data_IF_373891877424
#
_entry.id   IF_373891877424
#
_cell.length_a   1.000
_cell.length_b   1.000
_cell.length_c   1.000
_cell.angle_alpha   90.00
_cell.angle_beta   90.00
_cell.angle_gamma   90.00
#
_symmetry.space_group_name_H-M   'P 1'
#
loop_
_entity.id
_entity.type
_entity.pdbx_description
1 polymer ?
#
# COMPACT_ATOMS: atom_id res chain seq x y z
N UNK A 1 -8.59 -8.76 35.12
CA UNK A 1 -7.60 -8.49 34.63
C UNK A 1 -8.11 -6.92 34.31
N UNK A 2 -7.78 -5.86 34.84
CA UNK A 2 -8.30 -4.45 34.68
C UNK A 2 -7.49 -4.25 32.19
N UNK A 3 -8.56 -3.75 31.82
CA UNK A 3 -8.46 -3.77 30.29
C UNK A 3 -7.72 -2.04 30.76
N UNK A 4 -6.50 -1.60 30.30
CA UNK A 4 -5.62 -0.32 30.22
C UNK A 4 -5.60 -0.30 29.11
N UNK A 5 -6.52 0.64 28.85
CA UNK A 5 -6.59 1.61 27.20
C UNK A 5 -4.92 2.71 27.15
N UNK A 6 -4.41 3.52 28.43
CA UNK A 6 -3.50 4.29 28.37
C UNK A 6 -2.61 4.25 27.61
N UNK A 7 -1.86 5.00 26.91
CA UNK A 7 -0.69 5.16 26.06
C UNK A 7 0.14 5.77 26.82
N UNK A 8 1.75 5.38 26.68
CA UNK A 8 2.59 4.94 27.38
C UNK A 8 2.84 6.84 27.48
N UNK A 9 3.45 8.04 28.00
CA UNK A 9 3.75 9.21 27.97
C UNK A 9 5.18 9.15 26.68
N UNK A 10 5.72 8.68 26.62
CA UNK A 10 6.61 8.80 25.40
C UNK A 10 6.19 8.40 24.29
N UNK A 11 5.62 7.66 23.97
CA UNK A 11 4.40 7.20 23.06
C UNK A 11 3.71 8.18 22.59
N UNK A 12 2.68 8.66 23.71
CA UNK A 12 1.81 10.49 23.57
C UNK A 12 2.18 11.31 22.98
N UNK A 13 3.66 11.17 23.31
CA UNK A 13 4.27 12.77 22.53
C UNK A 13 4.66 12.62 21.38
N UNK A 14 4.49 11.40 20.98
CA UNK A 14 4.85 10.75 19.30
C UNK A 14 3.82 11.04 18.64
N UNK A 15 2.57 10.73 19.14
CA UNK A 15 1.18 11.04 18.87
C UNK A 15 0.51 12.66 18.66
N UNK A 16 1.09 13.45 19.99
CA UNK A 16 0.74 14.60 19.64
C UNK A 16 2.01 15.43 18.57
N UNK A 17 2.89 14.99 18.69
CA UNK A 17 3.50 15.59 17.24
C UNK A 17 2.72 14.83 15.70
N UNK A 18 2.69 13.83 15.59
CA UNK A 18 2.23 13.15 14.68
C UNK A 18 0.93 14.35 14.31
N UNK A 19 -0.36 14.33 15.22
CA UNK A 19 -1.15 15.04 15.30
C UNK A 19 -0.89 16.33 14.44
N UNK A 20 0.07 17.33 15.21
CA UNK A 20 0.10 19.00 15.03
C UNK A 20 0.90 18.91 13.81
N UNK A 21 1.72 17.84 12.93
CA UNK A 21 2.21 17.80 11.88
C UNK A 21 1.60 17.78 10.83
N UNK A 22 0.39 16.61 10.92
CA UNK A 22 0.24 15.91 10.15
C UNK A 22 -1.38 17.46 9.49
N UNK A 23 -1.35 18.15 10.74
CA UNK A 23 -3.11 19.46 10.57
C UNK A 23 -1.92 20.12 9.93
N UNK A 24 -0.99 20.72 10.43
CA UNK A 24 -0.30 21.91 9.73
C UNK A 24 0.70 22.13 8.96
N UNK A 25 1.19 20.87 8.16
CA UNK A 25 1.82 20.33 7.37
C UNK A 25 1.49 19.63 5.99
N UNK A 26 0.56 18.80 6.42
CA UNK A 26 0.24 17.71 5.52
C UNK A 26 -1.57 18.06 5.25
N UNK A 27 -1.97 18.26 5.79
CA UNK A 27 -3.60 18.57 5.43
C UNK A 27 -3.52 19.77 4.08
N UNK A 28 -2.66 20.81 4.34
CA UNK A 28 -2.63 21.36 3.51
C UNK A 28 -2.56 21.20 1.72
N UNK A 29 -1.26 20.02 1.99
CA UNK A 29 -1.56 19.19 0.74
C UNK A 29 -2.53 18.98 0.18
N UNK A 30 -3.50 18.66 0.89
CA UNK A 30 -5.21 17.85 -0.22
C UNK A 30 -5.50 18.73 -0.40
N UNK A 31 -5.55 20.56 0.09
CA UNK A 31 -6.03 21.24 -0.47
C UNK A 31 -5.24 22.27 -1.30
N UNK A 32 -4.31 21.93 -1.84
CA UNK A 32 -3.06 23.04 -2.43
C UNK A 32 -3.79 21.95 -3.69
N UNK A 33 -3.21 20.48 -3.65
CA UNK A 33 -3.54 19.62 -5.15
C UNK A 33 -4.81 19.52 -5.22
N UNK A 34 -6.16 19.72 -4.30
CA UNK A 34 -7.73 19.00 -4.98
C UNK A 34 -7.83 17.78 -5.11
N UNK A 35 -6.57 16.81 -5.08
CA UNK A 35 -7.31 15.75 -5.54
C UNK A 35 -6.26 15.34 -7.33
N UNK A 36 -5.88 16.69 -7.57
CA UNK A 36 -5.17 16.41 -9.08
C UNK A 36 -3.89 15.76 -9.46
N UNK A 37 -3.11 15.90 -8.00
CA UNK A 37 -2.14 14.96 -7.83
C UNK A 37 -2.20 13.31 -7.50
N UNK A 38 -1.81 12.54 -7.19
CA UNK A 38 -1.81 11.01 -6.66
C UNK A 38 -0.40 11.44 -5.89
N UNK A 39 -0.81 10.89 -4.54
CA UNK A 39 0.68 10.72 -3.28
C UNK A 39 1.67 10.42 -3.64
N UNK A 40 1.58 9.19 -4.52
CA UNK A 40 2.32 8.41 -5.52
C UNK A 40 2.88 8.69 -6.63
N UNK A 41 2.39 9.51 -7.44
CA UNK A 41 3.28 10.09 -8.48
C UNK A 41 4.84 10.85 -7.65
N UNK A 42 5.55 10.09 -8.77
CA UNK A 42 6.99 10.43 -7.84
C UNK A 42 7.52 11.05 -9.36
N UNK A 43 7.21 10.98 -10.28
CA UNK A 43 7.54 12.22 -11.46
C UNK A 43 6.72 13.70 -11.17
N UNK A 44 5.67 14.36 -10.65
CA UNK A 44 5.51 15.18 -10.14
C UNK A 44 6.45 16.34 -9.55
N UNK A 45 7.29 16.83 -9.97
CA UNK A 45 8.64 17.56 -9.41
C UNK A 45 7.66 18.57 -8.32
N UNK A 46 6.59 18.68 -8.61
CA UNK A 46 6.22 19.62 -7.37
C UNK A 46 5.92 19.82 -6.47
N UNK A 47 5.14 18.01 -6.56
CA UNK A 47 4.81 17.69 -5.14
C UNK A 47 5.55 16.82 -4.67
N UNK A 48 7.15 16.51 -5.51
CA UNK A 48 8.18 16.25 -4.65
C UNK A 48 8.70 16.71 -3.66
N UNK A 49 8.87 18.12 -4.27
CA UNK A 49 9.65 19.53 -3.56
C UNK A 49 9.19 19.76 -2.50
N UNK A 50 7.76 19.83 -2.21
CA UNK A 50 6.73 19.81 -1.14
C UNK A 50 6.52 18.39 -0.29
N UNK A 51 6.77 16.57 -0.82
CA UNK A 51 6.43 15.96 0.05
C UNK A 51 7.85 15.76 0.96
N UNK A 52 9.39 15.73 0.05
CA UNK A 52 10.46 15.30 0.46
C UNK A 52 10.76 15.73 1.53
N UNK A 53 10.95 16.94 2.06
CA UNK A 53 11.12 17.72 3.23
C UNK A 53 9.97 16.86 4.71
N UNK A 54 9.05 16.60 4.57
CA UNK A 54 8.12 16.12 5.18
C UNK A 54 8.19 14.89 4.88
N UNK A 55 8.98 14.02 4.53
CA UNK A 55 9.57 12.91 4.88
C UNK A 55 10.60 13.03 5.45
N UNK A 56 11.56 13.78 5.43
CA UNK A 56 12.63 13.79 6.06
C UNK A 56 12.61 13.97 7.76
N UNK A 57 11.78 14.95 7.76
CA UNK A 57 11.15 15.49 8.85
C UNK A 57 10.74 14.37 9.89
N UNK A 58 10.15 13.39 9.34
CA UNK A 58 9.46 11.86 9.98
C UNK A 58 10.25 11.11 10.35
N UNK A 59 11.84 10.85 9.39
CA UNK A 59 13.21 10.16 9.68
C UNK A 59 13.65 10.28 10.48
N UNK A 60 13.65 11.91 10.95
CA UNK A 60 14.46 12.62 12.04
C UNK A 60 13.85 12.23 13.65
N UNK A 61 12.43 11.83 13.02
CA UNK A 61 11.14 11.52 14.56
C UNK A 61 11.57 9.95 14.45
N UNK A 62 12.03 9.18 13.98
CA UNK A 62 12.29 7.47 14.07
C UNK A 62 10.74 7.14 13.41
N UNK A 63 10.51 7.72 13.20
CA UNK A 63 8.92 7.47 12.59
C UNK A 63 8.57 6.59 11.07
N UNK A 64 9.85 6.65 10.40
CA UNK A 64 9.79 6.40 9.21
C UNK A 64 9.51 4.61 8.57
N UNK A 65 8.48 4.59 7.75
CA UNK A 65 8.13 2.98 7.66
C UNK A 65 7.79 2.13 8.75
N UNK A 66 7.00 3.11 9.71
CA UNK A 66 6.74 2.51 11.02
C UNK A 66 5.48 1.15 11.41
N UNK A 67 5.35 0.34 10.04
CA UNK A 67 4.81 -0.98 10.09
C UNK A 67 5.57 -1.58 10.01
N UNK A 68 7.17 -1.52 10.10
CA UNK A 68 7.86 -3.00 10.10
C UNK A 68 8.70 -3.06 11.36
N UNK A 69 8.46 -4.33 11.75
CA UNK A 69 8.96 -5.01 12.88
C UNK A 69 10.35 -4.87 13.38
N UNK A 70 10.75 -4.94 14.53
CA UNK A 70 12.45 -4.86 14.79
C UNK A 70 13.53 -5.74 13.89
N UNK A 71 13.06 -7.01 13.77
CA UNK A 71 13.46 -8.28 12.85
C UNK A 71 14.09 -7.60 11.07
N UNK A 72 13.01 -6.59 10.97
CA UNK A 72 12.70 -6.31 9.27
C UNK A 72 13.31 -4.68 9.31
N UNK A 73 13.91 -4.40 10.44
CA UNK A 73 14.58 -2.96 10.25
C UNK A 73 13.65 -1.84 10.56
N UNK A 74 12.35 -1.74 11.52
CA UNK A 74 11.79 -1.05 11.59
C UNK A 74 11.68 -0.67 13.46
N UNK A 75 10.80 0.15 13.81
CA UNK A 75 11.08 0.29 15.55
C UNK A 75 10.12 -0.64 16.31
N UNK A 76 8.88 -1.11 15.61
CA UNK A 76 8.34 -2.59 16.26
C UNK A 76 7.18 -1.97 17.22
N UNK A 77 6.31 -1.08 16.71
CA UNK A 77 5.53 -0.34 17.59
C UNK A 77 4.10 -1.25 18.17
N UNK A 78 4.17 -2.46 17.49
CA UNK A 78 2.71 -3.76 17.33
C UNK A 78 1.79 -3.07 16.78
N UNK A 79 0.40 -3.75 16.60
CA UNK A 79 -0.42 -3.34 15.91
C UNK A 79 -1.21 -2.27 16.74
N UNK A 80 -1.14 -1.95 17.95
CA UNK A 80 -2.38 -1.01 18.22
C UNK A 80 -1.42 -0.10 18.66
N UNK A 81 -0.19 0.16 18.88
CA UNK A 81 0.50 1.34 18.57
C UNK A 81 0.32 2.16 17.05
N UNK A 82 0.41 1.07 16.14
CA UNK A 82 0.09 1.60 14.65
C UNK A 82 -1.08 1.54 14.61
N UNK A 83 -2.22 1.54 14.91
CA UNK A 83 -3.41 1.47 14.83
C UNK A 83 -3.84 3.25 15.55
N UNK A 84 -3.12 3.51 16.36
CA UNK A 84 -3.29 5.01 16.77
C UNK A 84 -2.66 5.83 15.89
N UNK A 85 -1.29 5.59 15.14
CA UNK A 85 -0.40 6.37 14.22
C UNK A 85 -1.62 6.45 12.82
N UNK A 86 -2.47 5.25 12.78
CA UNK A 86 -2.59 5.00 10.91
C UNK A 86 -4.53 6.29 11.43
N UNK A 87 -4.94 6.09 12.37
CA UNK A 87 -5.97 7.18 12.93
C UNK A 87 -5.74 8.71 12.43
N UNK A 88 -4.28 8.90 12.90
CA UNK A 88 -3.74 10.45 12.59
C UNK A 88 -3.44 10.62 11.27
N UNK A 89 -3.04 9.45 10.40
CA UNK A 89 -2.35 9.77 9.35
C UNK A 89 -3.62 9.31 8.24
N UNK A 90 -4.99 9.05 8.25
CA UNK A 90 -6.06 9.23 8.08
C UNK A 90 -6.68 10.45 7.59
N UNK A 91 -6.53 11.35 8.60
CA UNK A 91 -6.93 12.71 8.39
C UNK A 91 -6.15 13.28 6.31
N UNK A 92 -5.13 13.18 6.23
CA UNK A 92 -4.64 13.25 4.80
C UNK A 92 -4.39 12.22 3.78
N UNK A 93 -5.15 12.44 2.32
CA UNK A 93 -4.02 11.35 1.40
C UNK A 93 -2.83 11.62 1.32
N UNK A 94 -2.13 12.32 1.27
CA UNK A 94 -0.13 12.12 1.40
C UNK A 94 -0.30 11.68 3.15
N UNK A 95 -0.82 12.16 3.96
CA UNK A 95 0.30 11.22 5.19
C UNK A 95 0.85 10.11 5.15
N UNK A 96 0.11 9.02 4.60
CA UNK A 96 0.94 7.64 5.09
C UNK A 96 1.95 7.52 3.89
N UNK A 97 2.26 8.24 2.43
CA UNK A 97 2.93 8.66 1.61
C UNK A 97 4.39 9.18 2.78
N UNK A 98 3.76 10.51 3.03
CA UNK A 98 4.91 11.14 3.79
C UNK A 98 5.31 10.32 4.78
N UNK A 99 4.82 9.57 5.87
CA UNK A 99 5.13 8.66 6.74
C UNK A 99 5.99 7.38 5.91
N UNK A 100 6.07 7.04 5.12
CA UNK A 100 6.44 5.92 4.24
C UNK A 100 5.88 4.40 4.40
N UNK A 101 4.74 4.85 4.66
CA UNK A 101 3.98 3.19 5.19
C UNK A 101 2.43 3.47 4.51
N UNK A 102 2.17 4.05 3.42
CA UNK A 102 1.30 3.76 2.16
C UNK A 102 1.08 2.52 1.68
N UNK A 103 -0.15 1.77 1.28
CA UNK A 103 -0.39 0.66 0.52
C UNK A 103 -0.37 1.02 -0.96
N UNK A 104 0.01 0.36 -1.64
CA UNK A 104 0.62 -1.05 -1.73
C UNK A 104 1.96 -0.79 -1.05
N UNK A 105 2.48 -0.31 -1.06
CA UNK A 105 3.94 -0.22 -0.73
C UNK A 105 4.51 -1.32 0.81
N UNK A 106 3.56 -0.49 1.88
CA UNK A 106 3.87 -1.03 2.89
C UNK A 106 3.83 -2.63 3.17
N UNK A 107 2.59 -3.30 3.21
CA UNK A 107 2.49 -4.15 2.95
C UNK A 107 3.24 -5.52 1.98
N UNK A 108 3.52 -4.69 0.73
CA UNK A 108 4.53 -5.17 -0.20
C UNK A 108 5.91 -5.42 0.72
N UNK A 109 6.49 -4.32 0.94
CA UNK A 109 7.53 -4.12 2.06
C UNK A 109 7.40 -5.69 3.34
N UNK A 110 6.95 -5.58 4.11
CA UNK A 110 6.69 -6.38 4.98
C UNK A 110 6.69 -7.99 4.16
N UNK A 111 5.56 -8.19 3.64
CA UNK A 111 6.15 -9.57 2.91
C UNK A 111 7.49 -10.10 2.36
N UNK A 112 7.92 -8.58 1.60
CA UNK A 112 9.26 -8.91 0.65
C UNK A 112 10.79 -9.01 1.99
N UNK A 113 10.38 -8.51 3.32
CA UNK A 113 10.96 -8.62 3.98
C UNK A 113 11.13 -9.98 4.83
N UNK A 114 9.76 -10.80 4.87
CA UNK A 114 9.83 -11.77 5.58
C UNK A 114 10.16 -13.17 4.80
N UNK A 115 9.60 -12.96 3.00
CA UNK A 115 10.01 -14.15 2.45
C UNK A 115 10.95 -13.92 1.11
N UNK A 116 11.60 -12.59 1.22
CA UNK A 116 12.69 -12.35 -0.06
C UNK A 116 13.58 -13.10 0.24
N UNK A 117 14.60 -13.59 -0.63
CA UNK A 117 15.81 -13.56 -0.63
C UNK A 117 16.42 -12.57 -0.35
N UNK A 118 17.67 -12.30 -0.15
CA UNK A 118 18.54 -11.51 0.14
C UNK A 118 18.97 -10.47 -1.07
N UNK A 119 18.79 -11.28 -2.25
CA UNK A 119 19.04 -10.57 -3.43
C UNK A 119 18.03 -9.93 -4.05
N UNK A 120 16.76 -10.53 -3.88
CA UNK A 120 15.46 -9.81 -3.72
C UNK A 120 15.10 -8.74 -2.80
N UNK A 121 15.52 -8.66 -1.55
CA UNK A 121 15.61 -7.44 -0.70
C UNK A 121 16.25 -6.03 -0.99
N UNK A 122 17.56 -6.82 -2.02
CA UNK A 122 18.50 -5.59 -2.21
C UNK A 122 18.23 -4.79 -3.22
N UNK A 123 17.19 -5.52 -4.57
CA UNK A 123 16.62 -5.32 -5.50
C UNK A 123 15.37 -4.52 -5.26
N UNK A 124 14.59 -4.40 -4.29
CA UNK A 124 13.13 -4.27 -4.18
C UNK A 124 12.79 -3.91 -2.77
N UNK A 125 13.48 -4.63 -1.99
CA UNK A 125 12.62 -4.22 -0.61
C UNK A 125 13.65 -2.70 -0.13
N UNK A 126 14.77 -2.53 -0.38
CA UNK A 126 15.87 -1.38 0.10
C UNK A 126 15.56 -0.11 -0.62
N UNK A 127 15.30 -0.04 -1.90
CA UNK A 127 14.79 0.79 -2.83
C UNK A 127 13.10 1.57 -2.15
N UNK A 128 12.41 0.23 -2.57
CA UNK A 128 11.38 0.77 -2.04
C UNK A 128 10.99 1.47 -0.68
N UNK A 129 11.71 0.71 0.62
CA UNK A 129 11.80 1.58 1.93
C UNK A 129 12.14 2.86 1.72
N UNK A 130 13.85 3.73 0.74
CA UNK A 130 13.93 4.58 0.48
C UNK A 130 13.16 5.47 0.00
N UNK A 131 11.94 4.99 -0.80
CA UNK A 131 10.94 5.66 -1.12
C UNK A 131 11.60 5.73 -2.72
N UNK A 132 12.19 5.27 -3.34
CA UNK A 132 13.00 5.41 -4.59
C UNK A 132 12.04 4.52 -5.49
N UNK A 133 11.20 3.74 -5.29
CA UNK A 133 10.60 3.00 -6.14
C UNK A 133 9.30 2.67 -5.37
N UNK A 134 8.51 2.38 -6.61
CA UNK A 134 7.19 2.12 -6.05
C UNK A 134 6.55 0.59 -6.31
N UNK A 135 5.83 -0.18 -6.28
CA UNK A 135 4.89 -1.42 -6.19
C UNK A 135 3.52 -1.39 -6.27
N UNK A 136 3.16 -2.54 -6.65
CA UNK A 136 1.29 -3.02 -6.98
C UNK A 136 1.47 -4.23 -6.34
N UNK A 137 0.23 -4.84 -6.26
CA UNK A 137 -0.01 -5.83 -5.20
C UNK A 137 -1.15 -6.00 -6.16
N UNK A 138 -0.99 -7.38 -6.80
CA UNK A 138 -1.74 -8.04 -8.11
C UNK A 138 -2.52 -9.73 -7.18
N UNK A 139 -3.40 -9.19 -7.01
CA UNK A 139 -4.39 -10.80 -6.11
C UNK A 139 -5.49 -10.83 -6.97
N UNK A 140 -6.65 -9.62 -6.87
CA UNK A 140 -7.99 -9.93 -8.00
C UNK A 140 -8.04 -10.36 -8.87
N UNK A 141 -8.57 -10.59 -9.43
CA UNK A 141 -9.22 -10.71 -11.40
C UNK A 141 -10.40 -11.15 -11.64
N UNK A 142 -11.13 -10.39 -12.88
CA UNK A 142 -12.00 -9.80 -13.19
C UNK A 142 -13.27 -10.63 -12.80
N UNK A 143 -12.89 -11.83 -13.02
CA UNK A 143 -14.08 -13.21 -12.30
C UNK A 143 -14.20 -13.36 -11.06
N UNK A 144 -12.84 -12.85 -10.08
CA UNK A 144 -12.72 -13.02 -8.77
C UNK A 144 -12.18 -12.69 -7.78
N UNK A 145 -12.86 -12.36 -6.59
CA UNK A 145 -12.37 -11.37 -5.80
C UNK A 145 -12.14 -12.08 -4.45
N UNK A 146 -13.25 -11.99 -3.69
CA UNK A 146 -13.66 -12.40 -2.45
C UNK A 146 -13.51 -14.18 -2.26
N UNK A 147 -13.34 -14.99 -3.45
CA UNK A 147 -13.55 -16.07 -3.14
C UNK A 147 -12.12 -16.36 -4.13
N UNK A 148 -11.19 -17.16 -3.87
CA UNK A 148 -9.97 -17.03 -4.46
C UNK A 148 -9.79 -18.40 -5.34
N UNK A 149 -10.82 -19.73 -4.93
CA UNK A 149 -11.22 -20.62 -5.72
C UNK A 149 -11.67 -20.43 -7.09
N UNK A 150 -11.88 -19.02 -7.65
CA UNK A 150 -12.14 -18.96 -8.67
C UNK A 150 -10.71 -18.16 -9.50
N UNK A 151 -9.96 -17.72 -8.92
CA UNK A 151 -8.56 -17.55 -9.51
C UNK A 151 -7.92 -18.69 -10.85
N UNK A 152 -8.00 -17.79 -12.09
CA UNK A 152 -7.48 -18.59 -12.69
C UNK A 152 -6.26 -18.00 -13.62
N UNK A 153 -5.33 -16.70 -13.02
CA UNK A 153 -4.03 -16.28 -13.98
C UNK A 153 -2.91 -17.65 -13.50
N UNK A 154 -2.06 -17.82 -14.15
CA UNK A 154 -1.46 -19.48 -13.83
C UNK A 154 -0.08 -18.87 -14.24
N UNK A 155 1.03 -19.48 -13.36
CA UNK A 155 2.63 -19.78 -14.09
C UNK A 155 3.06 -21.00 -14.58
N UNK A 156 3.52 -21.67 -15.44
CA UNK A 156 4.04 -22.50 -16.26
C UNK A 156 5.26 -22.74 -15.75
N UNK A 157 6.11 -23.95 -15.12
CA UNK A 157 7.59 -23.78 -15.24
C UNK A 157 8.27 -24.05 -16.80
N UNK A 158 9.36 -23.12 -16.93
CA UNK A 158 9.63 -23.84 -18.19
C UNK A 158 10.88 -23.19 -18.26
N UNK A 159 11.76 -24.57 -17.71
CA UNK A 159 13.06 -24.55 -17.44
C UNK A 159 13.54 -23.41 -16.57
N UNK A 160 14.52 -22.23 -16.78
CA UNK A 160 14.99 -21.60 -15.47
C UNK A 160 13.70 -20.30 -15.19
N UNK A 161 13.09 -20.52 -16.04
CA UNK A 161 11.94 -19.51 -15.99
C UNK A 161 10.29 -19.67 -15.70
N UNK A 162 9.64 -18.92 -15.06
CA UNK A 162 8.28 -19.02 -15.42
C UNK A 162 7.68 -18.10 -16.26
N UNK A 163 6.51 -18.90 -16.97
CA UNK A 163 5.79 -17.92 -18.23
C UNK A 163 3.94 -17.75 -17.21
N UNK A 164 4.00 -16.66 -17.96
CA UNK A 164 2.57 -16.30 -16.58
C UNK A 164 2.17 -15.78 -17.81
N UNK A 165 0.50 -16.10 -17.68
CA UNK A 165 -0.79 -16.19 -18.30
C UNK A 165 -1.75 -15.53 -17.50
N UNK A 166 -3.02 -14.89 -17.82
CA UNK A 166 -3.53 -14.31 -17.32
C UNK A 166 -4.41 -13.32 -17.00
N UNK A 167 -4.98 -12.63 -16.33
CA UNK A 167 -5.65 -11.49 -16.03
C UNK A 167 -5.47 -10.96 -14.01
N UNK A 168 -5.67 -9.50 -14.23
CA UNK A 168 -5.72 -9.15 -12.70
C UNK A 168 -6.30 -7.92 -12.72
N UNK A 169 -7.23 -7.82 -11.95
CA UNK A 169 -8.26 -6.70 -11.88
C UNK A 169 -7.61 -5.73 -10.12
N UNK A 170 -7.66 -4.41 -10.31
CA UNK A 170 -7.38 -3.31 -9.42
C UNK A 170 -6.25 -3.48 -8.78
N UNK A 171 -5.14 -3.72 -9.62
CA UNK A 171 -3.55 -3.57 -9.33
C UNK A 171 -3.40 -1.91 -8.99
N UNK A 172 -3.24 -1.45 -7.79
CA UNK A 172 -3.43 -0.43 -7.12
C UNK A 172 -2.30 0.32 -7.50
N UNK A 173 -2.20 1.42 -7.70
CA UNK A 173 -1.27 1.73 -8.18
C UNK A 173 -0.11 1.73 -9.20
N UNK A 174 -0.41 0.43 -10.42
CA UNK A 174 0.42 0.07 -11.13
C UNK A 174 0.93 1.29 -12.13
N UNK A 175 0.89 2.00 -12.18
CA UNK A 175 0.57 2.98 -13.35
C UNK A 175 2.02 3.84 -12.89
N UNK A 176 2.50 3.52 -12.00
CA UNK A 176 3.95 4.23 -10.94
C UNK A 176 4.52 3.08 -10.21
N UNK A 177 4.18 1.95 -10.78
CA UNK A 177 5.13 0.91 -10.19
C UNK A 177 6.13 0.71 -11.09
N UNK A 178 7.21 0.40 -10.36
CA UNK A 178 8.52 -0.40 -10.92
C UNK A 178 8.33 -1.92 -10.96
N UNK A 179 7.33 -2.96 -9.93
CA UNK A 179 7.31 -3.83 -10.34
C UNK A 179 5.94 -4.13 -9.49
N UNK A 180 5.46 -5.41 -9.86
CA UNK A 180 4.32 -6.01 -9.43
C UNK A 180 4.51 -7.27 -8.26
N UNK A 181 4.01 -7.65 -7.20
CA UNK A 181 3.92 -8.87 -6.33
C UNK A 181 2.40 -9.38 -7.00
N UNK A 182 2.51 -10.08 -8.02
CA UNK A 182 1.52 -11.48 -8.66
C UNK A 182 1.26 -13.00 -8.14
N UNK A 183 -0.06 -12.86 -7.36
CA UNK A 183 -0.40 -14.23 -7.43
C UNK A 183 -0.63 -14.74 -8.29
N UNK A 184 -0.43 -16.20 -8.49
CA UNK A 184 -0.16 -16.90 -9.56
C UNK A 184 -0.94 -18.18 -8.91
N UNK A 185 -1.93 -19.48 -9.88
CA UNK A 185 -1.58 -20.50 -9.61
C UNK A 185 -0.30 -21.26 -10.40
N UNK A 186 0.41 -22.31 -9.73
CA UNK A 186 1.65 -23.05 -9.96
C UNK A 186 1.30 -24.27 -10.40
N UNK A 187 -0.01 -24.98 -9.16
CA UNK A 187 -0.10 -26.00 -9.37
C UNK A 187 -2.08 -26.05 -8.93
N UNK A 188 -2.12 -26.51 -10.54
CA UNK A 188 -4.10 -26.28 -10.63
C UNK A 188 -4.68 -27.78 -9.98
N UNK A 189 -3.51 -28.61 -9.52
CA UNK A 189 -4.41 -30.09 -9.00
C UNK A 189 -4.72 -30.19 -7.96
N UNK A 190 -4.19 -29.01 -6.77
CA UNK A 190 -4.61 -28.72 -5.48
C UNK A 190 -5.22 -27.74 -5.01
N UNK A 191 -5.58 -27.69 -3.95
CA UNK A 191 -6.73 -25.98 -3.49
C UNK A 191 -5.62 -24.92 -3.54
N UNK A 192 -6.23 -23.77 -3.97
CA UNK A 192 -5.68 -22.26 -4.89
C UNK A 192 -4.69 -21.85 -2.78
N UNK A 193 -4.78 -22.40 -1.76
CA UNK A 193 -4.52 -22.53 -0.45
C UNK A 193 -3.05 -22.98 -0.64
N UNK A 194 -2.58 -23.79 -1.43
CA UNK A 194 -1.37 -24.60 -1.91
C UNK A 194 -0.96 -24.51 -3.40
N UNK A 195 -1.52 -24.19 -3.93
CA UNK A 195 -1.48 -24.15 -5.44
C UNK A 195 -1.35 -22.65 -6.12
N UNK A 196 -1.18 -21.80 -5.62
CA UNK A 196 -0.80 -20.37 -5.58
C UNK A 196 1.08 -19.97 -5.00
N UNK A 197 1.36 -19.15 -5.74
CA UNK A 197 2.74 -18.88 -5.41
C UNK A 197 2.52 -17.28 -5.54
N UNK A 198 3.76 -16.75 -5.32
CA UNK A 198 4.06 -15.27 -5.51
C UNK A 198 5.13 -14.94 -6.25
N UNK A 199 4.54 -14.11 -7.89
CA UNK A 199 5.88 -13.74 -8.72
C UNK A 199 6.48 -12.12 -7.93
N UNK A 200 7.85 -11.82 -8.26
CA UNK A 200 8.26 -10.65 -8.65
C UNK A 200 8.42 -10.22 -10.04
N UNK A 201 6.81 -9.32 -10.42
CA UNK A 201 7.37 -9.55 -12.28
C UNK A 201 7.51 -7.56 -12.20
N UNK A 202 8.67 -7.69 -12.76
CA UNK A 202 8.87 -6.00 -13.14
C UNK A 202 8.13 -5.25 -14.12
N UNK A 203 7.44 -4.13 -13.89
CA UNK A 203 6.52 -3.52 -14.72
C UNK A 203 6.69 -3.54 -16.21
N UNK A 204 7.90 -3.51 -16.55
CA UNK A 204 8.29 -3.59 -17.89
C UNK A 204 8.19 -4.66 -18.48
N UNK A 205 8.36 -5.81 -18.36
CA UNK A 205 7.86 -7.02 -18.24
C UNK A 205 7.16 -7.13 -20.24
N UNK A 206 7.92 -7.72 -21.38
CA UNK A 206 7.21 -7.89 -22.28
C UNK A 206 6.19 -9.49 -21.75
N UNK A 207 5.15 -8.37 -22.74
CA UNK A 207 3.60 -9.37 -22.75
C UNK A 207 2.73 -9.00 -21.37
N UNK A 208 3.34 -8.22 -20.45
CA UNK A 208 2.10 -7.41 -19.79
C UNK A 208 1.68 -6.09 -20.10
N UNK A 209 0.45 -6.22 -20.03
CA UNK A 209 -0.21 -5.22 -20.89
C UNK A 209 -1.68 -4.58 -19.97
N UNK A 210 -1.12 -2.95 -19.52
CA UNK A 210 -2.26 -2.28 -18.68
C UNK A 210 -3.73 -2.32 -20.11
N UNK A 211 -4.65 -3.55 -19.60
CA UNK A 211 -5.93 -3.01 -20.50
C UNK A 211 -6.61 -1.63 -20.35
N UNK A 212 -6.09 -1.30 -19.08
CA UNK A 212 -7.16 0.03 -18.69
C UNK A 212 -6.96 0.63 -16.99
N UNK A 213 -6.81 2.02 -16.65
CA UNK A 213 -6.62 2.36 -15.14
C UNK A 213 -8.60 2.41 -14.94
N UNK A 214 -9.04 1.77 -13.64
CA UNK A 214 -10.18 1.72 -13.29
C UNK A 214 -9.77 2.82 -11.98
N UNK A 215 -10.94 3.95 -12.11
CA UNK A 215 -11.17 5.24 -11.28
C UNK A 215 -12.23 4.57 -10.59
N UNK A 216 -12.50 4.80 -9.29
CA UNK A 216 -13.62 4.84 -7.71
C UNK A 216 -14.19 6.46 -7.59
N UNK A 217 -14.95 5.89 -7.91
CA UNK A 217 -16.29 6.73 -6.77
C UNK A 217 -16.32 8.31 -7.26
N UNK A 218 -16.35 8.21 -8.70
CA UNK A 218 -16.01 9.34 -9.33
C UNK A 218 -14.91 10.17 -9.92
N UNK A 219 -13.64 9.40 -9.61
CA UNK A 219 -12.42 9.45 -11.21
C UNK A 219 -12.70 9.08 -12.08
N UNK A 220 -11.79 9.72 -12.70
CA UNK A 220 -11.94 9.95 -14.56
C UNK A 220 -11.14 8.46 -14.48
N UNK A 221 -11.45 7.94 -15.88
CA UNK A 221 -10.94 6.51 -16.00
C UNK A 221 -9.40 6.91 -16.24
N UNK A 222 -8.76 7.79 -17.11
CA UNK A 222 -7.66 8.05 -17.17
C UNK A 222 -6.87 8.57 -15.77
N UNK A 223 -7.89 9.10 -15.09
CA UNK A 223 -6.85 9.06 -13.59
C UNK A 223 -6.86 8.33 -12.62
N UNK A 224 -7.63 7.39 -12.87
CA UNK A 224 -7.56 5.88 -12.33
C UNK A 224 -6.30 5.51 -11.80
N UNK A 225 -6.19 4.95 -10.64
CA UNK A 225 -5.11 4.70 -9.87
C UNK A 225 -5.01 3.17 -9.69
N UNK A 226 -6.14 2.15 -9.99
CA UNK A 226 -5.95 0.92 -10.21
C UNK A 226 -6.26 0.37 -11.38
N UNK A 227 -4.92 -0.45 -11.95
CA UNK A 227 -4.85 -1.28 -13.16
C UNK A 227 -5.57 -2.47 -13.36
N UNK A 228 -6.47 -3.03 -14.61
CA UNK A 228 -6.62 -3.59 -15.22
C UNK A 228 -5.49 -4.15 -15.96
N UNK A 229 -4.84 -5.50 -16.08
CA UNK A 229 -3.79 -6.23 -16.19
C UNK A 229 -4.06 -7.50 -17.22
N UNK A 230 -3.35 -7.49 -18.04
CA UNK A 230 -3.30 -8.55 -19.08
C UNK A 230 -1.69 -9.38 -19.05
N UNK A 231 -1.70 -10.49 -18.56
CA UNK A 231 -0.17 -11.44 -18.88
C UNK A 231 -0.62 -12.27 -20.28
N UNK A 232 0.51 -11.88 -20.88
CA UNK A 232 0.25 -12.75 -22.14
C UNK A 232 1.86 -13.37 -22.27
N UNK A 233 2.11 -14.78 -22.27
CA UNK A 233 3.68 -14.81 -22.14
C UNK A 233 4.78 -14.61 -21.32
N UNK A 234 4.06 -13.95 -20.06
CA UNK A 234 5.26 -12.79 -19.68
C UNK A 234 5.95 -13.75 -19.01
N UNK A 235 7.23 -13.93 -19.17
CA UNK A 235 8.38 -14.48 -18.59
C UNK A 235 9.15 -13.84 -17.40
N UNK A 236 9.36 -14.06 -16.77
CA UNK A 236 10.29 -13.92 -15.14
C UNK A 236 10.79 -15.07 -15.18
N UNK A 237 12.29 -15.08 -14.62
CA UNK A 237 13.98 -15.77 -14.01
C UNK A 237 12.99 -16.65 -12.75
N UNK A 238 13.88 -17.99 -12.69
CA UNK A 238 13.21 -18.98 -11.78
C UNK A 238 12.99 -18.08 -9.91
N UNK A 239 13.89 -17.53 -10.20
CA UNK A 239 14.63 -16.82 -8.92
C UNK A 239 13.64 -15.54 -8.10
N UNK A 240 12.75 -14.97 -9.35
CA UNK A 240 11.48 -13.86 -9.24
C UNK A 240 10.02 -14.68 -8.23
N UNK A 241 10.55 -15.91 -7.86
CA UNK A 241 9.46 -16.90 -6.61
C UNK A 241 9.54 -16.15 -5.43
N UNK A 242 8.84 -15.61 -4.96
CA UNK A 242 8.68 -14.79 -3.56
C UNK A 242 8.26 -16.23 -2.26
N UNK A 243 8.99 -16.34 -1.55
CA UNK A 243 8.98 -17.61 -0.80
C UNK A 243 9.32 -18.85 -1.35
N UNK A 244 8.55 -19.40 -1.18
CA UNK A 244 8.37 -20.91 -1.58
C UNK A 244 7.13 -21.23 -2.59
N UNK A 245 7.54 -22.16 -3.44
CA UNK A 245 6.28 -22.52 -4.24
C UNK A 245 4.93 -23.24 -3.62
N UNK A 246 3.52 -22.97 -3.74
CA UNK A 246 2.34 -23.18 -3.12
C UNK A 246 2.09 -22.14 -2.04
N UNK A 247 3.19 -21.48 -1.03
CA UNK A 247 2.88 -20.33 -0.39
C UNK A 247 2.14 -19.08 -0.51
N UNK A 248 1.51 -18.84 -1.85
CA UNK A 248 1.05 -17.89 -2.11
C UNK A 248 0.03 -17.07 -1.31
N UNK A 249 -1.05 -18.08 -0.97
CA UNK A 249 -1.79 -17.96 0.10
C UNK A 249 -1.71 -17.51 1.32
N UNK A 250 -0.65 -18.31 2.09
CA UNK A 250 -0.20 -17.96 3.70
C UNK A 250 0.45 -16.97 3.36
N UNK A 251 1.90 -16.18 2.26
CA UNK A 251 2.07 -14.92 2.13
C UNK A 251 0.68 -13.59 1.69
N UNK A 252 -0.03 -14.00 1.06
CA UNK A 252 -1.13 -12.70 1.31
C UNK A 252 -2.13 -12.61 1.87
N UNK A 253 -1.77 -13.66 3.07
CA UNK A 253 -2.90 -13.37 4.92
C UNK A 253 -1.65 -12.79 5.42
N UNK A 254 -0.53 -12.98 5.57
CA UNK A 254 0.37 -12.13 5.96
C UNK A 254 0.58 -10.68 6.03
N UNK A 255 0.45 -10.26 4.66
CA UNK A 255 0.17 -9.04 4.21
C UNK A 255 -1.27 -8.48 4.41
N UNK A 256 -2.26 -9.47 4.44
CA UNK A 256 -3.01 -8.53 4.35
C UNK A 256 -3.64 -8.19 6.28
N UNK A 257 -2.93 -9.11 7.21
CA UNK A 257 -3.29 -9.09 8.43
C UNK A 257 -3.23 -8.01 8.62
N UNK A 258 -2.28 -6.82 8.83
CA UNK A 258 -1.95 -5.66 9.69
C UNK A 258 -2.64 -5.18 8.99
N UNK A 259 -2.76 -4.65 7.34
CA UNK A 259 -3.18 -3.90 6.30
C UNK A 259 -4.53 -3.60 6.83
N UNK A 260 -4.95 -4.73 7.20
CA UNK A 260 -7.01 -4.68 7.68
C UNK A 260 -7.06 -3.30 8.83
N UNK A 261 -6.19 -3.31 9.74
CA UNK A 261 -6.66 -2.90 11.11
C UNK A 261 -6.05 -1.33 10.59
N UNK A 262 -5.00 -1.05 9.66
CA UNK A 262 -4.11 0.04 9.31
C UNK A 262 -5.61 0.92 8.33
N UNK A 263 -6.03 0.31 7.93
CA UNK A 263 -7.12 1.12 6.62
C UNK A 263 -8.39 0.98 7.56
N UNK A 264 -8.41 0.59 8.36
CA UNK A 264 -9.99 0.46 9.26
C UNK A 264 -9.45 1.75 10.17
N UNK A 265 -8.21 1.87 10.72
CA UNK A 265 -7.92 2.85 11.55
C UNK A 265 -8.09 4.78 10.33
N UNK A 266 -7.55 4.36 9.40
CA UNK A 266 -7.12 5.28 8.65
C UNK A 266 -8.52 6.01 7.93
N UNK A 267 -9.89 5.14 8.08
CA UNK A 267 -10.97 4.90 8.13
C UNK A 267 -12.06 6.20 8.75
N UNK A 268 -11.46 5.58 10.19
CA UNK A 268 -11.81 6.43 11.15
C UNK A 268 -10.86 8.12 11.58
N UNK A 269 -9.92 8.40 11.27
CA UNK A 269 -8.95 9.24 10.79
C UNK A 269 -9.67 9.94 9.71
N UNK A 270 -10.17 9.64 8.73
CA UNK A 270 -11.23 10.39 7.46
C UNK A 270 -12.43 11.07 8.40
N UNK A 271 -13.06 9.96 8.55
CA UNK A 271 -14.34 10.71 9.72
C UNK A 271 -14.19 11.48 10.80
N UNK A 272 -12.91 11.29 11.13
CA UNK A 272 -12.91 12.48 12.43
C UNK A 272 -12.32 13.46 12.12
N UNK A 273 -11.99 14.02 10.56
CA UNK A 273 -11.07 15.09 9.54
C UNK A 273 -13.21 15.76 9.36
N UNK A 274 -13.66 14.78 8.70
CA UNK A 274 -14.81 15.59 8.06
C UNK A 274 -15.83 15.79 9.45
N UNK A 275 -15.74 15.30 10.52
CA UNK A 275 -16.67 15.62 11.47
C UNK A 275 -16.46 17.18 12.00
N UNK A 276 -14.70 17.45 12.28
CA UNK A 276 -14.06 18.57 12.61
C UNK A 276 -14.79 19.51 11.65
N UNK A 277 -14.46 19.60 9.99
CA UNK A 277 -15.08 20.54 9.40
C UNK A 277 -16.02 20.76 9.06
N UNK A 278 -17.26 19.71 9.47
CA UNK A 278 -18.76 19.54 9.48
C UNK A 278 -19.42 20.87 11.23
N UNK A 279 -18.87 20.42 11.91
CA UNK A 279 -18.32 21.06 13.11
C UNK A 279 -18.35 23.05 12.84
N UNK A 280 -17.17 23.08 12.12
CA UNK A 280 -16.62 24.34 11.36
C UNK A 280 -17.89 24.70 10.73
N UNK A 281 -17.87 24.23 10.08
CA UNK A 281 -18.69 24.85 8.73
C UNK A 281 -20.21 25.00 9.59
N UNK A 282 -20.66 24.43 10.22
CA UNK A 282 -22.00 24.90 11.12
C UNK A 282 -21.82 26.18 11.74
N UNK A 283 -20.71 26.41 12.41
CA UNK A 283 -20.83 26.98 13.43
C UNK A 283 -20.26 28.63 12.57
N UNK A 284 -19.79 28.01 11.36
CA UNK A 284 -19.34 29.53 10.42
C UNK A 284 -20.35 30.05 9.41
N UNK A 285 -21.58 29.64 9.51
CA UNK A 285 -22.83 29.41 8.47
C UNK A 285 -23.73 29.96 8.76
N UNK A 286 -24.18 31.21 7.90
CA UNK A 286 -25.87 31.66 8.88
C UNK A 286 -26.59 31.24 7.69
N UNK A 287 -27.68 31.17 7.85
CA UNK A 287 -28.88 30.89 6.97
C UNK A 287 -30.14 31.18 7.88
N UNK A 288 -30.77 31.52 6.99
CA UNK A 288 -32.63 32.67 7.35
C UNK A 288 -32.16 34.31 8.73
N UNK A 289 -30.44 34.43 8.44
CA UNK A 289 -30.48 35.44 9.43
C UNK A 289 -29.85 34.53 10.80
N UNK A 290 -29.46 33.47 11.32
CA UNK A 290 -29.10 32.54 12.42
C UNK A 290 -27.54 31.58 11.67
N UNK A 291 -27.01 31.11 13.20
CA UNK A 291 -25.94 30.26 12.81
C UNK A 291 -27.11 28.44 12.47
#
# INVERSE_FOLDING_TARGET
MAIDFEVEPEFQEKLDWIDGFVKEEIEPLDLYFRGTVSPFDKSNKTAQALVRPLQDRVREQDLWACHLGPHLGGKGYGQVKLALINELLGRSSFAPSVFGCQAPDSGNAEILAHFGTDAQKAQYLEPLLAGEISSTYSMTEPQAGSDPNYFACRALRDGDQWVINGEKWFASNFRFATFAIVMVITDPDVPVYRGSSMMLVPADSDGLEVVRNVGLAGDRIADGDHAYLRFTDVRVPAQNLLGDEGAGFRIAQERLGGGRVHHGMRSVGTAQRALDMMCERVLSRETKGSL
#
